data_IF_529570852648
#
_entry.id   IF_529570852648
#
_cell.length_a   1.000
_cell.length_b   1.000
_cell.length_c   1.000
_cell.angle_alpha   90.00
_cell.angle_beta   90.00
_cell.angle_gamma   90.00
#
_symmetry.space_group_name_H-M   'P 1'
#
loop_
_entity.id
_entity.type
_entity.pdbx_description
1 polymer ?
#
# COMPACT_ATOMS: atom_id res chain seq x y z
N UNK A 1 -6.65 -29.73 -4.55
CA UNK A 1 -6.73 -28.44 -5.32
C UNK A 1 -7.65 -27.76 -5.56
N UNK A 2 -8.59 -27.53 -4.67
CA UNK A 2 -9.04 -25.86 -4.13
C UNK A 2 -8.44 -24.97 -3.58
N UNK A 3 -7.43 -25.78 -2.70
CA UNK A 3 -6.73 -24.61 -1.54
C UNK A 3 -5.66 -24.04 -2.46
N UNK A 4 -4.69 -24.69 -3.53
CA UNK A 4 -3.92 -23.98 -3.85
C UNK A 4 -4.59 -23.09 -5.01
N UNK A 5 -6.10 -23.35 -5.55
CA UNK A 5 -6.62 -22.66 -6.33
C UNK A 5 -7.30 -21.24 -5.71
N UNK A 6 -7.27 -21.25 -4.29
CA UNK A 6 -7.71 -20.46 -3.41
C UNK A 6 -6.31 -19.15 -3.17
N UNK A 7 -5.41 -19.46 -2.91
CA UNK A 7 -4.02 -18.88 -3.16
C UNK A 7 -3.51 -18.43 -4.39
N UNK A 8 -3.74 -19.20 -5.27
CA UNK A 8 -3.70 -18.20 -6.80
C UNK A 8 -4.32 -17.30 -6.88
N UNK A 9 -5.86 -17.33 -6.97
CA UNK A 9 -6.25 -16.25 -6.68
C UNK A 9 -6.13 -14.63 -5.94
N UNK A 10 -5.86 -15.69 -4.26
CA UNK A 10 -5.52 -13.99 -3.83
C UNK A 10 -4.50 -13.53 -4.63
N UNK A 11 -3.32 -14.28 -4.72
CA UNK A 11 -2.11 -13.79 -5.83
C UNK A 11 -2.40 -12.72 -7.26
N UNK A 12 -3.14 -13.26 -7.81
CA UNK A 12 -4.00 -13.41 -9.13
C UNK A 12 -5.08 -11.51 -8.51
N UNK A 13 -5.90 -11.58 -7.73
CA UNK A 13 -6.57 -10.39 -7.32
C UNK A 13 -5.02 -9.03 -6.86
N UNK A 14 -4.50 -9.73 -6.06
CA UNK A 14 -2.91 -8.77 -6.04
C UNK A 14 -2.73 -7.99 -6.84
N UNK A 15 -1.90 -8.77 -7.65
CA UNK A 15 -1.42 -8.72 -9.03
C UNK A 15 -2.16 -7.71 -10.01
N UNK A 16 -3.39 -7.93 -9.63
CA UNK A 16 -4.55 -6.86 -10.79
C UNK A 16 -4.59 -5.79 -10.04
N UNK A 17 -4.85 -5.58 -8.86
CA UNK A 17 -5.09 -4.34 -7.64
C UNK A 17 -3.61 -3.58 -7.50
N UNK A 18 -2.65 -3.96 -7.66
CA UNK A 18 -1.40 -3.55 -7.80
C UNK A 18 -0.88 -2.99 -9.64
N UNK A 19 -1.55 -3.44 -10.38
CA UNK A 19 -1.96 -3.18 -11.54
C UNK A 19 -2.56 -1.61 -12.00
N UNK A 20 -3.66 -2.02 -11.20
CA UNK A 20 -4.67 -0.65 -11.32
C UNK A 20 -3.91 0.56 -10.69
N UNK A 21 -3.05 0.08 -9.42
CA UNK A 21 -2.40 1.30 -8.53
C UNK A 21 -1.60 1.75 -9.55
N UNK A 22 -0.50 0.67 -9.98
CA UNK A 22 0.42 1.30 -11.45
C UNK A 22 -0.16 2.63 -12.09
N UNK A 23 -1.49 2.38 -13.16
CA UNK A 23 -2.20 2.72 -13.51
C UNK A 23 -2.95 4.18 -12.70
N UNK A 24 -3.21 4.13 -11.46
CA UNK A 24 -3.35 5.13 -10.55
C UNK A 24 -2.40 6.45 -10.50
N UNK A 25 -0.75 5.79 -10.40
CA UNK A 25 -0.09 6.66 -10.15
C UNK A 25 0.46 7.18 -11.92
N UNK A 26 0.73 6.33 -12.79
CA UNK A 26 0.82 7.15 -14.02
C UNK A 26 -0.31 8.02 -14.76
N UNK A 27 -1.77 7.64 -14.14
CA UNK A 27 -2.81 8.92 -14.01
C UNK A 27 -2.55 10.65 -13.20
N UNK A 28 -2.03 10.30 -12.13
CA UNK A 28 -1.18 11.88 -11.42
C UNK A 28 -0.52 12.08 -12.37
N UNK A 29 0.65 11.37 -12.92
CA UNK A 29 1.74 11.86 -14.01
C UNK A 29 0.78 12.55 -14.71
N UNK A 30 -0.15 12.03 -15.84
CA UNK A 30 -0.22 12.82 -16.45
C UNK A 30 -0.78 14.41 -16.51
N UNK A 31 -2.25 14.26 -15.17
CA UNK A 31 -2.02 14.96 -14.61
C UNK A 31 -1.31 16.92 -14.25
N UNK A 32 -0.45 15.57 -13.72
CA UNK A 32 0.56 16.90 -13.33
C UNK A 32 1.51 17.43 -14.76
N UNK A 33 1.77 16.57 -15.58
CA UNK A 33 1.88 16.87 -16.59
C UNK A 33 1.32 18.36 -18.29
N UNK A 34 0.19 17.61 -17.49
CA UNK A 34 -1.24 18.56 -18.74
C UNK A 34 -1.46 19.82 -17.94
N UNK A 35 -1.17 19.70 -16.85
CA UNK A 35 -1.05 21.42 -15.87
C UNK A 35 0.64 21.95 -15.94
N UNK A 36 0.35 22.38 -17.37
CA UNK A 36 1.99 23.27 -17.72
C UNK A 36 2.39 24.16 -16.31
N UNK A 37 1.24 24.72 -15.63
CA UNK A 37 1.38 25.20 -14.05
C UNK A 37 2.17 24.62 -13.18
N UNK A 38 2.33 23.55 -13.14
CA UNK A 38 3.66 22.41 -12.25
C UNK A 38 4.84 22.63 -12.81
N UNK A 39 5.20 23.40 -13.66
CA UNK A 39 6.31 23.32 -14.75
C UNK A 39 8.16 23.71 -13.58
N UNK A 40 8.60 22.57 -13.33
CA UNK A 40 9.65 22.71 -12.12
C UNK A 40 10.76 23.81 -12.82
N UNK A 41 10.66 24.08 -13.65
CA UNK A 41 11.88 25.25 -14.19
C UNK A 41 11.17 26.92 -13.66
N UNK A 42 10.06 26.78 -13.18
CA UNK A 42 9.92 28.17 -12.62
C UNK A 42 9.40 27.99 -10.96
N UNK A 43 9.64 27.13 -10.38
CA UNK A 43 9.77 26.36 -9.05
C UNK A 43 11.41 25.93 -9.29
N UNK A 44 11.85 26.96 -8.71
CA UNK A 44 13.37 26.42 -7.99
C UNK A 44 12.99 26.71 -6.69
N UNK A 45 12.03 26.39 -5.99
CA UNK A 45 11.83 25.69 -4.79
C UNK A 45 11.90 24.36 -5.09
N UNK A 46 13.13 24.13 -4.49
CA UNK A 46 13.69 22.51 -3.61
C UNK A 46 12.63 22.31 -3.32
N UNK A 47 11.65 22.15 -2.70
CA UNK A 47 11.03 21.68 -1.08
C UNK A 47 11.48 20.35 -0.96
N UNK A 48 13.02 20.40 -0.44
CA UNK A 48 13.56 19.75 0.35
C UNK A 48 13.03 19.83 1.73
N UNK A 49 12.45 18.89 1.66
CA UNK A 49 11.48 18.33 3.13
C UNK A 49 12.83 18.66 4.23
N UNK A 50 12.19 19.72 5.16
CA UNK A 50 13.41 19.55 6.20
C UNK A 50 13.14 18.04 6.31
N UNK A 51 14.45 17.92 7.61
CA UNK A 51 14.30 16.42 8.33
C UNK A 51 13.32 16.26 9.24
N UNK A 52 12.85 17.62 9.36
CA UNK A 52 11.38 16.98 10.45
C UNK A 52 10.79 16.99 10.08
N UNK A 53 10.26 17.50 9.06
CA UNK A 53 9.04 16.92 8.36
C UNK A 53 8.99 15.55 7.59
N UNK A 54 10.32 15.44 7.81
CA UNK A 54 9.95 13.57 6.71
C UNK A 54 9.77 12.94 7.94
N UNK A 55 10.30 13.45 8.87
CA UNK A 55 10.41 12.28 10.53
C UNK A 55 8.67 12.38 10.70
N UNK A 56 8.26 12.98 10.57
CA UNK A 56 6.69 13.56 10.73
C UNK A 56 5.94 13.17 10.12
N UNK A 57 5.92 12.85 8.81
CA UNK A 57 5.48 12.40 7.64
C UNK A 57 5.60 10.77 7.84
N UNK A 58 6.83 10.37 8.29
CA UNK A 58 7.05 9.00 8.67
C UNK A 58 6.12 8.52 9.47
N UNK A 59 6.47 9.16 10.87
CA UNK A 59 5.59 8.59 11.52
C UNK A 59 4.09 8.99 11.88
N UNK A 60 3.40 9.85 11.12
CA UNK A 60 2.09 9.93 10.58
C UNK A 60 1.67 8.54 9.81
N UNK A 61 2.49 7.97 8.83
CA UNK A 61 2.45 7.24 7.85
C UNK A 61 2.44 5.69 8.96
N UNK A 62 3.38 5.72 9.81
CA UNK A 62 3.36 4.38 11.05
C UNK A 62 2.55 4.34 11.49
N UNK A 63 1.95 5.44 12.24
CA UNK A 63 0.41 5.31 13.21
C UNK A 63 -0.77 4.80 12.10
N UNK A 64 -0.95 5.13 11.08
CA UNK A 64 -2.29 5.01 9.68
C UNK A 64 -1.90 3.31 9.27
N UNK A 65 -0.67 3.47 9.22
CA UNK A 65 -0.41 1.59 8.83
C UNK A 65 -0.74 0.62 9.84
N UNK A 66 0.04 1.19 11.14
CA UNK A 66 -0.07 0.19 12.38
C UNK A 66 -1.15 0.01 12.45
N UNK A 67 -1.95 0.82 12.20
CA UNK A 67 -3.86 0.61 12.73
C UNK A 67 -4.19 -0.34 11.29
N UNK A 68 -4.14 0.05 10.66
CA UNK A 68 -4.46 -0.71 9.49
C UNK A 68 -3.86 -2.07 9.55
N UNK A 69 -2.93 -2.53 9.71
CA UNK A 69 -2.42 -3.71 9.99
C UNK A 69 -2.65 -4.61 10.83
N UNK A 70 -3.20 -3.53 11.71
CA UNK A 70 -3.69 -4.01 13.46
C UNK A 70 -5.25 -4.71 13.07
N UNK A 71 -6.14 -4.24 11.67
CA UNK A 71 -7.42 -4.36 11.42
C UNK A 71 -7.24 -5.63 10.60
N UNK A 72 -6.28 -5.68 9.42
CA UNK A 72 -6.16 -6.48 9.01
C UNK A 72 -5.73 -7.90 8.65
N UNK A 73 -4.96 -8.32 10.13
CA UNK A 73 -4.54 -9.07 10.89
C UNK A 73 -5.85 -9.44 11.66
N UNK A 74 -6.27 -8.94 12.38
CA UNK A 74 -7.49 -9.26 13.39
C UNK A 74 -8.70 -9.75 12.06
N UNK A 75 -8.91 -9.60 11.14
CA UNK A 75 -10.08 -10.07 10.02
C UNK A 75 -9.83 -11.02 9.30
N UNK A 76 -8.18 -10.84 8.95
CA UNK A 76 -7.96 -11.71 7.88
C UNK A 76 -6.52 -12.54 8.27
N UNK A 77 -5.58 -12.42 9.63
CA UNK A 77 -4.65 -13.28 9.70
C UNK A 77 -5.42 -14.21 10.63
N UNK A 78 -5.59 -13.95 11.84
CA UNK A 78 -6.64 -14.19 12.70
C UNK A 78 -7.80 -15.24 12.37
N UNK A 79 -8.70 -15.00 11.00
CA UNK A 79 -9.49 -15.28 10.48
C UNK A 79 -8.96 -17.09 10.22
N UNK A 80 -8.79 -18.41 10.34
CA UNK A 80 -9.20 -19.77 10.64
C UNK A 80 -8.21 -20.20 9.42
N UNK A 81 -8.98 -20.17 7.74
CA UNK A 81 -8.76 -20.17 7.06
C UNK A 81 -7.48 -19.33 6.23
N UNK A 82 -7.10 -18.45 6.64
CA UNK A 82 -6.14 -17.07 5.56
C UNK A 82 -4.85 -17.78 6.99
N UNK A 83 -4.88 -18.12 8.15
CA UNK A 83 -3.51 -18.32 8.77
C UNK A 83 -3.33 -19.81 8.12
N UNK A 84 -3.77 -20.64 7.92
CA UNK A 84 -3.43 -21.59 7.11
C UNK A 84 -2.50 -21.71 5.86
N UNK A 85 -3.40 -20.59 5.07
CA UNK A 85 -2.07 -19.93 3.93
C UNK A 85 -0.93 -19.31 4.28
N UNK A 86 -0.86 -18.97 5.35
CA UNK A 86 0.61 -18.78 5.74
C UNK A 86 1.56 -19.85 5.95
N UNK A 87 1.02 -20.40 6.82
CA UNK A 87 1.99 -22.05 7.38
C UNK A 87 1.97 -22.96 6.12
N UNK A 88 1.16 -23.07 4.96
CA UNK A 88 1.63 -23.52 3.83
C UNK A 88 2.30 -23.10 3.14
N UNK A 89 2.59 -21.70 2.60
CA UNK A 89 3.52 -21.38 2.05
C UNK A 89 4.82 -20.89 2.84
N UNK A 90 5.12 -21.36 3.91
CA UNK A 90 5.96 -21.19 4.82
C UNK A 90 6.49 -19.82 5.06
N UNK A 91 5.79 -19.00 5.42
CA UNK A 91 5.93 -17.82 5.42
C UNK A 91 5.38 -16.59 4.85
N UNK A 92 5.65 -17.34 3.61
CA UNK A 92 5.74 -16.16 2.32
C UNK A 92 4.57 -15.07 2.35
N UNK A 93 3.69 -15.87 2.32
CA UNK A 93 2.36 -14.48 2.64
C UNK A 93 2.19 -13.86 3.55
N UNK A 94 2.99 -13.48 4.67
CA UNK A 94 2.91 -12.99 5.71
C UNK A 94 3.68 -11.69 5.22
N UNK A 95 4.40 -11.48 3.95
CA UNK A 95 5.01 -10.67 3.25
C UNK A 95 4.34 -9.64 2.62
N UNK A 96 2.80 -10.00 2.36
CA UNK A 96 1.98 -9.31 1.96
C UNK A 96 0.98 -8.45 2.94
N UNK A 97 1.14 -9.16 4.26
CA UNK A 97 0.46 -8.38 5.17
C UNK A 97 1.36 -7.06 5.44
N UNK A 98 2.68 -7.55 6.09
CA UNK A 98 3.78 -6.36 6.31
C UNK A 98 3.92 -5.41 5.11
N UNK A 99 4.08 -5.57 3.35
CA UNK A 99 4.45 -4.70 3.24
C UNK A 99 4.07 -3.48 2.91
N UNK A 100 2.64 -3.21 3.27
CA UNK A 100 2.53 -1.64 3.52
C UNK A 100 3.30 -0.83 4.74
N UNK A 101 4.33 -1.93 6.08
CA UNK A 101 5.50 -0.85 6.51
C UNK A 101 6.25 -0.35 5.56
N UNK A 102 6.50 -0.95 4.29
CA UNK A 102 7.76 0.04 3.03
C UNK A 102 7.12 1.23 3.10
N UNK A 103 6.35 2.08 2.98
CA UNK A 103 5.52 3.09 2.90
C UNK A 103 6.20 4.34 3.80
N UNK A 104 6.23 3.55 5.39
CA UNK A 104 7.09 4.71 5.98
C UNK A 104 8.53 4.94 6.06
N UNK A 105 9.28 4.24 4.69
CA UNK A 105 10.19 4.80 4.54
C UNK A 105 10.45 5.59 3.22
N UNK A 106 9.20 5.58 2.47
CA UNK A 106 9.18 6.43 1.42
C UNK A 106 9.68 8.19 1.47
N UNK A 107 9.09 9.00 2.86
CA UNK A 107 10.13 10.25 2.66
C UNK A 107 11.53 10.40 2.72
N UNK A 108 11.93 9.24 3.19
CA UNK A 108 13.07 9.04 2.83
C UNK A 108 14.59 8.69 2.12
N UNK A 109 14.11 8.23 1.01
CA UNK A 109 13.82 7.86 -0.48
C UNK A 109 14.28 8.52 -1.11
N UNK A 110 15.54 8.55 -1.72
CA UNK A 110 16.50 9.71 -2.40
C UNK A 110 15.09 9.90 -3.82
N UNK A 111 15.37 11.11 -4.35
CA UNK A 111 14.35 11.34 -5.21
C UNK A 111 14.72 11.28 -6.84
N UNK A 112 16.17 10.46 -7.55
CA UNK A 112 15.87 9.85 -8.42
C UNK A 112 15.62 8.44 -8.66
N UNK A 113 13.97 9.12 -9.50
CA UNK A 113 13.28 7.26 -9.69
C UNK A 113 14.36 7.04 -10.85
N UNK A 114 14.83 7.26 -11.53
CA UNK A 114 15.89 7.27 -12.91
C UNK A 114 17.13 5.91 -12.18
N UNK A 115 17.72 6.34 -11.16
CA UNK A 115 18.61 5.32 -10.66
C UNK A 115 18.15 4.20 -9.68
N UNK A 116 16.29 4.23 -9.60
CA UNK A 116 15.90 2.84 -9.12
C UNK A 116 16.30 1.61 -10.04
N UNK A 117 16.97 0.90 -9.40
CA UNK A 117 16.68 -0.75 -10.02
C UNK A 117 15.32 -0.79 -10.39
N UNK A 118 14.78 -2.01 -11.46
CA UNK A 118 13.47 -2.60 -11.78
C UNK A 118 12.50 -2.55 -10.30
N UNK A 119 13.85 -3.92 -10.00
CA UNK A 119 13.35 -4.50 -8.26
C UNK A 119 13.31 -3.74 -7.34
N UNK A 120 13.66 -2.35 -7.39
CA UNK A 120 12.86 -1.05 -6.29
C UNK A 120 11.76 -0.51 -7.19
N UNK A 121 11.75 -0.24 -8.37
CA UNK A 121 10.44 0.17 -8.90
C UNK A 121 9.10 -0.81 -8.16
N UNK A 122 9.46 -2.03 -8.77
CA UNK A 122 8.25 -2.78 -8.52
C UNK A 122 8.46 -2.87 -7.21
N UNK A 123 8.90 -2.87 -5.99
CA UNK A 123 8.89 -3.10 -4.64
C UNK A 123 7.46 -1.96 -4.10
N UNK A 124 7.72 -0.93 -4.39
CA UNK A 124 6.97 0.44 -4.07
C UNK A 124 5.80 0.60 -4.69
N UNK A 125 5.33 0.13 -5.74
CA UNK A 125 4.56 -0.43 -6.81
C UNK A 125 3.80 -1.48 -5.80
N UNK A 126 4.47 -2.54 -5.43
CA UNK A 126 3.91 -3.45 -4.56
C UNK A 126 3.52 -2.98 -3.67
N UNK A 127 4.31 -2.04 -2.48
CA UNK A 127 3.88 -1.46 -1.35
C UNK A 127 2.80 -0.49 -1.42
N UNK A 128 2.21 0.04 -2.44
CA UNK A 128 1.39 0.81 -2.53
C UNK A 128 0.23 0.00 -2.90
N UNK A 129 0.32 -0.71 -4.04
CA UNK A 129 -0.75 -1.84 -4.25
C UNK A 129 -1.48 -2.96 -2.84
N UNK A 130 -0.88 -2.91 -2.43
CA UNK A 130 -0.73 -4.02 -1.32
C UNK A 130 -1.67 -3.36 0.10
N UNK A 131 -1.52 -1.86 0.41
CA UNK A 131 -2.10 -0.99 0.98
C UNK A 131 -3.25 -0.83 0.20
N UNK A 132 -3.57 -0.69 -0.78
CA UNK A 132 -4.53 -0.45 -1.68
C UNK A 132 -5.94 -1.39 -1.09
N UNK A 133 -5.09 -2.80 -1.23
CA UNK A 133 -6.09 -4.04 -1.87
C UNK A 133 -6.34 -4.33 -0.38
N UNK A 134 -5.47 -4.40 0.99
CA UNK A 134 -5.98 -3.85 2.33
C UNK A 134 -7.37 -3.44 2.87
N UNK A 135 -6.54 -2.19 2.37
CA UNK A 135 -8.09 -0.84 2.41
C UNK A 135 -9.36 -1.05 1.87
N UNK A 136 -9.11 -1.84 0.50
CA UNK A 136 -10.49 -1.73 0.11
C UNK A 136 -11.15 -3.39 0.52
N UNK A 137 -10.10 -4.31 0.73
CA UNK A 137 -11.04 -5.69 1.33
C UNK A 137 -11.50 -5.02 2.61
N UNK A 138 -10.72 -4.31 3.64
CA UNK A 138 -11.33 -3.92 4.97
C UNK A 138 -12.63 -3.02 4.85
N UNK A 139 -13.09 -2.70 3.75
CA UNK A 139 -13.95 -1.42 3.57
C UNK A 139 -15.10 -2.46 3.00
N UNK A 140 -15.14 -3.52 1.72
CA UNK A 140 -15.84 -3.84 1.12
C UNK A 140 -16.47 -5.17 1.91
N UNK A 141 -15.68 -5.60 2.40
CA UNK A 141 -16.11 -7.38 3.59
C UNK A 141 -16.83 -6.36 4.78
N UNK A 142 -18.36 -6.45 4.85
CA UNK A 142 -18.95 -6.00 6.00
C UNK A 142 -19.28 -7.24 7.15
N UNK A 143 -18.99 -8.55 6.75
CA UNK A 143 -18.67 -9.31 7.98
C UNK A 143 -17.93 -8.56 8.95
N UNK A 144 -18.20 -8.78 10.05
CA UNK A 144 -17.28 -8.72 11.38
C UNK A 144 -16.80 -9.76 11.90
N UNK A 145 -17.66 -10.99 11.73
CA UNK A 145 -17.08 -12.27 12.46
C UNK A 145 -15.48 -12.56 12.42
N UNK A 146 -15.10 -12.56 14.03
CA UNK A 146 -13.42 -12.54 13.73
C UNK A 146 -14.00 -14.32 14.65
N UNK A 147 -12.80 -15.40 13.73
CA UNK A 147 -12.72 -16.56 14.36
C UNK A 147 -11.96 -16.78 15.03
N UNK A 148 -12.31 -17.21 16.25
CA UNK A 148 -11.31 -17.49 17.39
C UNK A 148 -10.69 -19.17 17.86
N UNK A 149 -11.10 -19.85 16.54
CA UNK A 149 -10.29 -21.37 16.42
C UNK A 149 -9.89 -21.01 15.03
N UNK A 150 -8.61 -22.46 14.45
CA UNK A 150 -8.54 -22.46 14.00
C UNK A 150 -9.46 -23.76 12.79
N UNK A 151 -10.53 -24.07 13.18
CA UNK A 151 -11.39 -24.42 12.58
C UNK A 151 -12.70 -24.12 12.15
N UNK A 152 -12.66 -22.99 12.59
CA UNK A 152 -13.86 -21.24 11.85
C UNK A 152 -15.02 -21.60 12.53
N UNK A 153 -15.34 -22.33 13.40
CA UNK A 153 -16.50 -22.97 13.95
C UNK A 153 -16.96 -21.82 15.51
N UNK A 154 -16.19 -21.43 15.79
CA UNK A 154 -16.23 -20.12 16.60
C UNK A 154 -15.54 -19.15 16.52
N UNK A 155 -17.06 -17.88 16.20
CA UNK A 155 -16.67 -16.51 16.36
C UNK A 155 -17.45 -15.77 17.16
N UNK A 156 -16.61 -14.67 17.32
CA UNK A 156 -16.78 -13.75 17.99
C UNK A 156 -16.95 -11.94 16.85
N UNK A 157 -17.60 -10.90 17.18
CA UNK A 157 -18.44 -10.01 16.14
C UNK A 157 -17.41 -8.87 16.78
N UNK A 158 -16.90 -8.34 16.00
CA UNK A 158 -15.81 -6.93 16.14
C UNK A 158 -16.43 -5.84 15.95
N UNK A 159 -16.19 -4.56 15.75
CA UNK A 159 -16.43 -3.61 15.37
C UNK A 159 -16.33 -3.09 14.06
N UNK A 160 -17.69 -2.77 13.39
CA UNK A 160 -17.62 -2.32 11.80
C UNK A 160 -17.27 -0.92 11.81
N UNK A 161 -16.69 -0.14 12.71
CA UNK A 161 -16.81 1.46 12.43
C UNK A 161 -15.43 1.26 12.45
N UNK A 162 -14.73 0.19 13.52
CA UNK A 162 -12.78 0.47 13.58
C UNK A 162 -12.32 -0.34 12.59
N UNK A 163 -12.77 -1.02 11.81
CA UNK A 163 -12.82 -1.90 10.37
C UNK A 163 -12.64 -1.14 9.15
N UNK A 164 -13.43 -0.74 9.19
CA UNK A 164 -13.32 0.22 7.88
C UNK A 164 -12.55 1.62 8.22
N UNK A 165 -12.35 2.50 9.15
CA UNK A 165 -11.42 3.01 9.65
C UNK A 165 -9.70 2.78 9.43
N UNK A 166 -9.83 1.58 10.04
CA UNK A 166 -8.27 0.78 9.64
C UNK A 166 -8.13 0.36 8.15
N UNK A 167 -9.28 0.20 7.31
CA UNK A 167 -9.27 0.46 5.42
C UNK A 167 -8.94 1.76 5.04
N UNK A 168 -9.78 2.64 5.62
CA UNK A 168 -9.77 4.43 5.06
C UNK A 168 -7.92 4.36 5.52
N UNK A 169 -7.72 3.89 6.83
CA UNK A 169 -6.18 4.62 7.15
C UNK A 169 -4.87 3.74 6.01
N UNK A 170 -5.39 2.97 5.31
CA UNK A 170 -4.57 2.01 4.36
C UNK A 170 -4.74 2.44 2.87
N UNK A 171 -5.89 3.02 2.75
CA UNK A 171 -6.28 3.91 1.13
C UNK A 171 -5.65 4.90 1.60
N UNK A 172 -5.69 5.77 2.35
CA UNK A 172 -4.98 7.36 2.69
C UNK A 172 -3.28 6.81 2.21
N UNK A 173 -2.81 5.73 2.84
CA UNK A 173 -1.39 5.53 2.80
C UNK A 173 -1.29 5.30 1.08
N UNK A 174 -1.87 4.57 0.62
CA UNK A 174 -1.78 4.09 -0.83
C UNK A 174 -2.12 5.17 -1.74
N UNK A 175 -2.73 6.55 -1.60
CA UNK A 175 -2.91 7.72 -1.88
C UNK A 175 -1.56 8.18 -2.03
N UNK A 176 -1.31 8.65 -0.61
CA UNK A 176 -0.02 9.35 -0.28
C UNK A 176 1.08 8.90 -1.34
N UNK A 177 1.04 7.20 -0.91
CA UNK A 177 2.38 6.49 -2.23
C UNK A 177 2.19 6.82 -3.74
N UNK A 178 1.11 6.84 -4.21
CA UNK A 178 0.98 7.39 -5.48
C UNK A 178 1.24 8.48 -6.04
N UNK A 179 0.38 9.50 -5.29
CA UNK A 179 1.27 10.95 -5.35
C UNK A 179 2.54 11.24 -5.00
N UNK A 180 3.57 10.50 -4.29
CA UNK A 180 4.84 10.44 -3.53
C UNK A 180 5.67 10.03 -4.90
N UNK A 181 4.89 8.66 -5.68
CA UNK A 181 5.74 7.94 -6.61
C UNK A 181 5.46 8.78 -7.91
N UNK A 182 4.50 9.32 -8.19
CA UNK A 182 4.03 10.00 -9.28
C UNK A 182 5.43 11.72 -9.75
N UNK A 183 5.10 12.10 -8.51
CA UNK A 183 6.05 13.20 -8.53
C UNK A 183 7.29 13.06 -8.42
N UNK A 184 7.70 11.87 -7.87
CA UNK A 184 9.36 11.74 -7.94
C UNK A 184 9.35 11.48 -9.37
N UNK A 185 8.61 10.75 -10.49
CA UNK A 185 9.11 10.49 -12.08
C UNK A 185 9.03 11.85 -12.97
N UNK A 186 7.78 12.64 -11.58
CA UNK A 186 7.73 13.83 -13.26
C UNK A 186 9.05 14.74 -12.68
N UNK A 187 9.95 14.70 -11.85
CA UNK A 187 10.75 15.73 -11.35
C UNK A 187 11.96 14.92 -12.14
N UNK A 188 12.07 14.03 -12.29
CA UNK A 188 12.96 13.12 -13.66
C UNK A 188 12.66 13.13 -14.86
N UNK A 189 11.73 13.11 -15.63
CA UNK A 189 10.77 13.32 -16.62
C UNK A 189 11.28 14.78 -17.37
N UNK A 190 10.95 15.60 -16.16
CA UNK A 190 11.83 17.23 -16.42
C UNK A 190 13.26 17.57 -16.38
N UNK A 191 13.79 16.79 -15.69
CA UNK A 191 15.12 16.81 -15.91
C UNK A 191 15.87 16.53 -16.92
N UNK A 192 15.22 15.23 -17.50
CA UNK A 192 15.83 14.87 -19.03
C UNK A 192 15.31 15.23 -20.86
N UNK A 193 13.98 16.62 -20.06
CA UNK A 193 13.92 17.59 -21.49
C UNK A 193 14.74 18.90 -21.38
N UNK A 194 15.46 19.04 -20.22
CA UNK A 194 16.64 20.14 -20.51
C UNK A 194 17.39 19.77 -20.99
#
# INVERSE_FOLDING_TARGET
MAFLMSIGALLLAMSVVTLFFYGVVNGCLYFMKKNTSMDPSNRKVKIRQSSSIKCLTSFVLFVLIAFGIHQTMTYYLKSGVYFWFVIFTFGLLLIMYYAPLGAILMPFVKKEYKTWHRVSKFFWYYVGGTSLFWGILLIMDTSTKIYSDESGSNFYYGNLPLKVMGGISLIIVALYMALTLASKKYTVDTRDNI
#
